data_IF_534962269014
#
_entry.id   IF_534962269014
#
_cell.length_a   1.000
_cell.length_b   1.000
_cell.length_c   1.000
_cell.angle_alpha   90.00
_cell.angle_beta   90.00
_cell.angle_gamma   90.00
#
_symmetry.space_group_name_H-M   'P 1'
#
loop_
_entity.id
_entity.type
_entity.pdbx_description
1 polymer ?
#
# COMPACT_ATOMS: atom_id res chain seq x y z
N UNK A 1 -12.92 29.90 32.15
CA UNK A 1 -12.23 28.66 31.41
C UNK A 1 -12.88 28.88 30.53
N UNK A 2 -11.36 28.77 29.75
CA UNK A 2 -11.77 29.07 28.15
C UNK A 2 -11.37 27.24 27.74
N UNK A 3 -12.56 27.19 26.80
CA UNK A 3 -12.17 25.95 26.02
C UNK A 3 -11.57 26.19 24.58
N UNK A 4 -10.31 25.66 24.79
CA UNK A 4 -9.55 25.71 23.12
C UNK A 4 -10.67 24.22 22.33
N UNK A 5 -11.03 25.09 21.62
CA UNK A 5 -11.83 24.30 20.49
C UNK A 5 -10.59 24.05 19.33
N UNK A 6 -9.78 23.01 19.53
CA UNK A 6 -9.12 23.12 18.13
C UNK A 6 -9.41 22.42 17.30
N UNK A 7 -9.99 23.11 16.11
CA UNK A 7 -11.01 22.39 14.61
C UNK A 7 -9.78 21.83 13.94
N UNK A 8 -8.96 20.67 14.43
CA UNK A 8 -7.96 19.72 13.88
C UNK A 8 -9.06 19.13 12.91
N UNK A 9 -8.67 19.66 11.47
CA UNK A 9 -9.58 18.87 10.25
C UNK A 9 -8.59 17.38 10.24
N UNK A 10 -9.72 16.53 9.79
CA UNK A 10 -9.22 14.65 9.86
C UNK A 10 -8.00 14.17 9.20
N UNK A 11 -7.36 15.22 8.29
CA UNK A 11 -6.19 14.71 7.01
C UNK A 11 -5.14 15.60 8.20
N UNK A 12 -5.57 16.85 9.01
CA UNK A 12 -4.08 17.20 10.12
C UNK A 12 -3.97 15.72 11.37
N UNK A 13 -5.24 15.38 11.37
CA UNK A 13 -5.32 14.82 12.70
C UNK A 13 -4.25 13.08 12.00
N UNK A 14 -5.09 13.01 10.97
CA UNK A 14 -3.88 11.58 10.44
C UNK A 14 -2.91 11.93 10.54
N UNK A 15 -1.95 12.91 9.23
CA UNK A 15 -0.73 13.43 9.16
C UNK A 15 0.03 13.85 11.13
N UNK A 16 -0.91 14.25 11.72
CA UNK A 16 -0.53 14.14 13.03
C UNK A 16 0.02 13.11 13.97
N UNK A 17 -0.95 12.06 13.80
CA UNK A 17 -0.49 11.14 14.91
C UNK A 17 -0.02 9.76 13.94
N UNK A 18 0.28 9.85 12.72
CA UNK A 18 1.45 9.09 12.08
C UNK A 18 2.91 9.60 12.43
N UNK A 19 3.15 10.88 12.77
CA UNK A 19 4.44 11.47 13.51
C UNK A 19 4.63 11.03 14.92
N UNK A 20 3.74 10.33 15.83
CA UNK A 20 4.62 9.95 16.90
C UNK A 20 4.19 8.00 16.50
N UNK A 21 4.48 7.58 16.42
CA UNK A 21 4.91 6.55 15.90
C UNK A 21 5.55 6.52 14.35
N UNK A 22 6.67 5.61 14.24
CA UNK A 22 7.65 5.95 13.74
C UNK A 22 7.01 4.97 12.67
N UNK A 23 6.04 5.21 11.57
CA UNK A 23 5.63 4.46 10.80
C UNK A 23 5.35 4.95 9.39
N UNK A 24 5.07 4.00 8.24
CA UNK A 24 4.65 4.68 6.99
C UNK A 24 3.23 4.75 6.70
N UNK A 25 2.60 5.78 6.60
CA UNK A 25 1.25 5.57 6.11
C UNK A 25 0.72 6.07 5.03
N UNK A 26 0.64 5.53 3.68
CA UNK A 26 0.52 6.09 2.50
C UNK A 26 -0.93 5.72 2.30
N UNK A 27 -1.31 7.15 1.86
CA UNK A 27 -2.22 7.51 1.22
C UNK A 27 -2.07 7.99 -0.54
N UNK A 28 -3.06 7.08 -1.37
CA UNK A 28 -2.78 6.76 -2.83
C UNK A 28 -4.10 8.19 -2.74
N UNK A 29 -3.93 9.45 -3.25
CA UNK A 29 -4.72 10.14 -4.47
C UNK A 29 -4.53 9.74 -5.36
N UNK A 30 -5.31 8.96 -6.03
CA UNK A 30 -5.11 9.04 -7.69
C UNK A 30 -6.37 10.05 -8.73
N UNK A 31 -5.74 11.32 -8.73
CA UNK A 31 -6.48 12.46 -9.41
C UNK A 31 -5.79 12.60 -10.55
N UNK A 32 -6.86 12.45 -11.69
CA UNK A 32 -6.93 12.73 -12.74
C UNK A 32 -6.29 12.77 -13.69
N UNK A 33 -5.19 11.82 -14.07
CA UNK A 33 -4.75 12.40 -15.47
C UNK A 33 -5.51 12.02 -16.69
N UNK A 34 -5.81 12.75 -17.44
CA UNK A 34 -6.45 12.99 -18.90
C UNK A 34 -5.01 12.42 -19.08
N UNK A 35 -4.97 11.19 -19.48
CA UNK A 35 -3.84 10.27 -20.90
C UNK A 35 -5.15 9.83 -21.69
N UNK A 36 -4.51 10.52 -23.18
CA UNK A 36 -5.46 9.85 -24.34
C UNK A 36 -5.08 8.11 -24.34
N UNK A 37 -6.44 7.51 -24.45
CA UNK A 37 -7.13 6.38 -24.10
C UNK A 37 -6.61 5.62 -25.27
N UNK A 38 -5.57 4.57 -24.19
CA UNK A 38 -5.20 3.62 -25.16
C UNK A 38 -6.34 2.14 -25.07
N UNK A 39 -5.61 1.45 -26.27
CA UNK A 39 -7.42 0.26 -26.32
C UNK A 39 -7.03 -0.26 -24.90
N UNK A 40 -8.22 -0.32 -24.20
CA UNK A 40 -8.52 -1.07 -23.48
C UNK A 40 -8.55 -2.96 -23.39
N UNK A 41 -7.35 -3.65 -22.71
CA UNK A 41 -8.06 -4.82 -22.57
C UNK A 41 -9.59 -4.99 -21.87
N UNK A 42 -9.90 -6.59 -22.34
CA UNK A 42 -11.30 -6.95 -21.89
C UNK A 42 -11.76 -6.49 -20.14
N UNK A 43 -10.32 -6.71 -19.56
CA UNK A 43 -10.58 -6.67 -18.12
C UNK A 43 -10.23 -5.23 -17.41
N UNK A 44 -9.84 -4.72 -18.29
CA UNK A 44 -9.68 -3.17 -18.02
C UNK A 44 -11.03 -2.49 -17.68
N UNK A 45 -11.65 -2.75 -18.90
CA UNK A 45 -12.98 -2.15 -19.06
C UNK A 45 -14.28 -2.90 -18.21
N UNK A 46 -14.16 -3.89 -17.04
CA UNK A 46 -15.19 -4.13 -15.83
C UNK A 46 -14.58 -3.21 -15.01
N UNK A 47 -13.22 -2.81 -14.61
CA UNK A 47 -13.19 -2.57 -12.91
C UNK A 47 -13.82 -1.09 -13.39
N UNK A 48 -14.20 -0.35 -12.40
CA UNK A 48 -14.53 1.22 -11.90
C UNK A 48 -13.34 1.45 -11.29
N UNK A 49 -12.83 2.79 -12.32
CA UNK A 49 -11.50 3.65 -11.98
C UNK A 49 -11.54 3.95 -11.16
N UNK A 50 -12.67 4.68 -10.16
CA UNK A 50 -12.45 5.32 -9.24
C UNK A 50 -12.57 4.52 -7.50
N UNK A 51 -12.29 2.93 -7.46
CA UNK A 51 -12.42 2.24 -6.76
C UNK A 51 -11.21 2.60 -5.21
N UNK A 52 -10.57 2.83 -5.64
CA UNK A 52 -9.00 2.70 -4.76
C UNK A 52 -8.66 4.10 -4.56
N UNK A 53 -9.69 5.16 -5.14
CA UNK A 53 -9.40 6.50 -4.90
C UNK A 53 -9.11 7.07 -3.66
N UNK A 54 -7.74 7.32 -3.55
CA UNK A 54 -7.28 8.09 -2.01
C UNK A 54 -7.56 7.30 -0.56
N UNK A 55 -7.09 6.37 -0.59
CA UNK A 55 -6.82 5.42 0.59
C UNK A 55 -5.60 5.00 1.16
N UNK A 56 -5.68 5.14 2.21
CA UNK A 56 -4.38 4.16 3.33
C UNK A 56 -5.05 3.18 3.59
N UNK A 57 -4.38 1.84 2.67
CA UNK A 57 -4.63 0.70 3.33
C UNK A 57 -3.37 -0.38 3.83
N UNK A 58 -2.41 0.93 4.00
CA UNK A 58 -0.76 0.47 4.54
C UNK A 58 -0.33 1.08 5.34
N UNK A 59 0.31 0.62 7.05
CA UNK A 59 0.90 1.16 7.25
C UNK A 59 2.02 0.65 7.59
N UNK A 60 3.64 1.08 7.89
CA UNK A 60 4.70 0.18 7.85
C UNK A 60 5.33 1.16 9.38
N UNK A 61 5.03 -0.10 10.38
CA UNK A 61 5.73 0.34 12.09
C UNK A 61 7.01 0.25 11.92
N UNK A 62 7.95 1.34 12.49
CA UNK A 62 9.18 0.85 12.75
C UNK A 62 9.76 -0.42 13.70
N UNK A 63 8.80 -0.81 13.88
CA UNK A 63 9.01 -2.33 14.28
C UNK A 63 8.96 -3.47 13.31
N UNK A 64 8.75 -3.32 11.79
CA UNK A 64 8.96 -4.14 10.87
C UNK A 64 7.18 -4.51 10.69
N UNK A 65 6.05 -4.61 11.30
CA UNK A 65 5.06 -4.70 11.34
C UNK A 65 4.34 -4.27 10.57
N UNK A 66 3.47 -4.46 9.28
CA UNK A 66 2.92 -3.85 8.16
C UNK A 66 1.32 -4.46 8.44
N UNK A 67 0.71 -3.24 8.77
CA UNK A 67 -0.66 -3.29 8.87
C UNK A 67 -1.62 -2.72 7.17
N UNK A 68 -2.21 -3.48 7.01
CA UNK A 68 -3.18 -3.59 6.07
C UNK A 68 -4.13 -3.72 6.25
N UNK A 69 -5.17 -2.58 5.92
CA UNK A 69 -6.88 -2.35 6.25
C UNK A 69 -7.65 -2.52 5.23
N UNK A 70 -8.04 -3.97 4.71
CA UNK A 70 -8.57 -4.50 3.37
C UNK A 70 -10.09 -3.68 3.59
N UNK A 71 -10.67 -3.08 2.60
CA UNK A 71 -12.28 -1.77 2.69
C UNK A 71 -13.31 -2.82 2.80
N UNK A 72 -13.45 -3.73 2.30
CA UNK A 72 -14.47 -4.77 2.40
C UNK A 72 -14.61 -5.24 3.52
N UNK A 73 -15.68 -5.56 4.16
CA UNK A 73 -15.97 -6.43 5.31
C UNK A 73 -15.87 -7.99 5.36
N UNK A 74 -15.71 -8.30 6.17
CA UNK A 74 -15.38 -10.03 6.33
C UNK A 74 -16.90 -10.27 7.07
N UNK A 75 -17.61 -11.14 5.93
CA UNK A 75 -18.43 -12.11 6.16
C UNK A 75 -18.43 -13.86 6.35
N UNK A 76 -17.32 -14.03 6.27
CA UNK A 76 -17.38 -15.55 6.34
C UNK A 76 -16.01 -15.96 4.74
N UNK A 77 -16.20 -14.91 4.06
CA UNK A 77 -16.04 -15.21 2.39
C UNK A 77 -14.50 -15.14 2.08
N UNK A 78 -13.25 -14.98 3.71
CA UNK A 78 -12.24 -14.65 3.45
C UNK A 78 -11.51 -13.43 2.98
N UNK A 79 -12.81 -12.39 2.47
CA UNK A 79 -11.72 -11.30 2.16
C UNK A 79 -10.72 -10.84 3.27
N UNK A 80 -10.95 -10.45 4.48
CA UNK A 80 -9.68 -9.97 5.22
C UNK A 80 -8.31 -11.33 4.88
N UNK A 81 -8.54 -12.16 4.52
CA UNK A 81 -7.24 -12.80 4.13
C UNK A 81 -6.59 -12.43 2.99
N UNK A 82 -7.58 -12.73 1.79
CA UNK A 82 -7.10 -12.95 0.14
C UNK A 82 -6.88 -11.27 -0.33
N UNK A 83 -7.51 -10.27 -0.02
CA UNK A 83 -7.34 -8.97 -0.51
C UNK A 83 -5.98 -8.44 0.29
N UNK A 84 -5.33 -8.17 1.42
CA UNK A 84 -4.16 -8.05 2.18
C UNK A 84 -3.48 -8.81 1.40
N UNK A 85 -3.75 -10.25 0.96
CA UNK A 85 -2.51 -11.19 0.37
C UNK A 85 -2.01 -10.23 -0.84
N UNK A 86 -2.97 -9.97 -1.78
CA UNK A 86 -2.48 -9.34 -2.96
C UNK A 86 -1.39 -8.12 -2.97
N UNK A 87 -1.92 -6.97 -1.71
CA UNK A 87 -0.99 -5.86 -1.41
C UNK A 87 0.10 -6.15 -0.69
N UNK A 88 0.62 -7.29 -0.03
CA UNK A 88 1.63 -7.64 0.64
C UNK A 88 2.51 -8.59 -0.08
N UNK A 89 1.93 -9.04 -1.39
CA UNK A 89 2.91 -9.67 -2.06
C UNK A 89 3.61 -9.10 -3.01
N UNK A 90 3.07 -7.79 -3.36
CA UNK A 90 3.37 -6.80 -4.42
C UNK A 90 4.56 -6.11 -3.31
N UNK A 91 4.36 -5.56 -1.92
CA UNK A 91 5.31 -4.86 -1.07
C UNK A 91 6.20 -6.12 -0.47
N UNK A 92 6.63 -7.03 -1.07
CA UNK A 92 7.77 -8.28 -0.55
C UNK A 92 7.86 -8.33 0.87
N UNK A 93 6.75 -8.95 1.52
CA UNK A 93 6.85 -8.96 2.97
C UNK A 93 6.47 -10.25 3.45
N UNK A 94 6.91 -10.68 4.31
CA UNK A 94 6.25 -11.97 5.01
C UNK A 94 4.93 -11.98 5.34
N UNK A 95 4.37 -12.90 4.53
CA UNK A 95 3.00 -12.60 5.74
C UNK A 95 2.49 -12.54 7.34
N UNK A 96 3.53 -13.85 7.85
CA UNK A 96 3.42 -13.93 9.41
C UNK A 96 3.59 -12.04 10.21
N UNK A 97 3.98 -11.43 9.38
CA UNK A 97 5.04 -9.77 9.76
C UNK A 97 3.48 -8.75 9.65
N UNK A 98 2.80 -9.34 8.68
CA UNK A 98 1.26 -8.56 8.51
C UNK A 98 0.22 -8.82 9.46
N UNK A 99 0.10 -7.62 9.58
CA UNK A 99 -1.45 -7.32 10.56
C UNK A 99 -2.23 -6.77 9.80
N UNK A 100 -3.95 -7.31 9.70
CA UNK A 100 -4.90 -7.56 9.04
C UNK A 100 -6.07 -6.42 10.02
N UNK A 101 -6.45 -5.49 9.70
CA UNK A 101 -7.19 -4.08 10.54
C UNK A 101 -7.89 -3.96 9.62
N UNK A 102 -9.69 -4.31 9.50
CA UNK A 102 -10.72 -4.29 9.01
C UNK A 102 -10.51 -2.61 9.00
N UNK A 103 -10.79 -2.60 8.07
CA UNK A 103 -11.24 -0.81 7.56
C UNK A 103 -12.26 -0.47 8.20
N UNK A 104 -12.21 0.62 8.71
CA UNK A 104 -13.78 1.41 9.55
C UNK A 104 -14.47 1.47 7.59
N UNK A 105 -16.18 1.92 8.42
CA UNK A 105 -16.75 2.30 6.99
C UNK A 105 -16.49 4.04 6.90
N UNK A 106 -15.97 4.03 5.91
CA UNK A 106 -15.67 5.64 5.35
C UNK A 106 -16.18 6.06 3.88
N UNK A 107 -17.25 6.40 3.47
CA UNK A 107 -17.49 6.77 2.26
C UNK A 107 -17.44 7.85 1.71
N UNK A 108 -16.54 8.67 2.49
CA UNK A 108 -15.47 9.50 1.75
C UNK A 108 -14.20 9.05 1.44
N UNK A 109 -13.64 7.81 1.51
CA UNK A 109 -12.37 7.16 1.79
C UNK A 109 -12.43 5.80 0.87
N UNK A 110 -13.54 5.26 0.74
CA UNK A 110 -13.97 4.49 -0.15
C UNK A 110 -15.29 4.22 -0.73
N UNK A 111 -14.94 4.09 -1.94
CA UNK A 111 -16.33 4.45 -2.81
C UNK A 111 -17.35 2.71 -2.55
N UNK A 112 -16.49 1.76 -2.15
CA UNK A 112 -16.98 0.76 -2.21
C UNK A 112 -16.71 -0.34 -1.18
N UNK A 113 -17.66 -0.39 0.53
CA UNK A 113 -17.19 -1.11 1.39
C UNK A 113 -18.67 -2.10 1.35
N UNK A 114 -18.38 -3.34 1.02
CA UNK A 114 -19.74 -4.41 0.88
C UNK A 114 -19.15 -5.58 0.57
N UNK A 115 -20.36 -6.25 0.58
CA UNK A 115 -20.09 -8.09 1.04
C UNK A 115 -21.41 -7.93 -0.63
N UNK A 116 -20.68 -8.26 -1.28
CA UNK A 116 -21.57 -9.49 -2.63
C UNK A 116 -20.78 -9.59 -3.75
N UNK A 117 -21.68 -10.36 -4.52
CA UNK A 117 -21.50 -10.59 -6.13
C UNK A 117 -20.24 -11.35 -6.29
N UNK A 118 -18.99 -11.70 -5.09
CA UNK A 118 -18.07 -12.23 -5.44
C UNK A 118 -16.96 -11.13 -6.10
N UNK A 119 -17.63 -9.92 -5.75
CA UNK A 119 -16.47 -8.99 -6.51
C UNK A 119 -14.96 -8.45 -5.44
N UNK A 120 -15.38 -8.24 -4.61
CA UNK A 120 -14.25 -7.95 -3.56
C UNK A 120 -12.46 -8.08 -4.58
N UNK A 121 -12.37 -9.27 -4.55
CA UNK A 121 -11.10 -9.68 -5.09
C UNK A 121 -10.91 -9.11 -5.99
N UNK A 122 -11.50 -9.48 -7.40
CA UNK A 122 -11.90 -9.35 -8.55
C UNK A 122 -11.60 -7.54 -8.69
N UNK A 123 -12.35 -6.59 -8.01
CA UNK A 123 -12.31 -5.20 -8.54
C UNK A 123 -11.19 -4.71 -7.78
N UNK A 124 -10.98 -5.70 -6.22
CA UNK A 124 -9.63 -5.20 -5.51
C UNK A 124 -8.03 -5.25 -5.76
N UNK A 125 -8.35 -6.17 -7.25
CA UNK A 125 -6.57 -7.00 -6.96
C UNK A 125 -6.23 -6.09 -7.97
N UNK A 126 -6.15 -5.04 -8.61
CA UNK A 126 -5.45 -3.92 -9.86
C UNK A 126 -5.02 -3.26 -8.39
N UNK A 127 -5.98 -2.31 -7.67
CA UNK A 127 -5.34 -1.19 -7.29
C UNK A 127 -4.79 -1.69 -5.79
N UNK A 128 -5.18 -2.74 -5.28
CA UNK A 128 -4.42 -3.43 -4.08
C UNK A 128 -2.81 -3.76 -4.51
N UNK A 129 -2.42 -4.43 -5.62
CA UNK A 129 -1.11 -4.42 -5.59
C UNK A 129 -0.67 -3.42 -6.29
N UNK A 130 -1.05 -2.24 -6.75
CA UNK A 130 -0.30 -1.43 -7.34
C UNK A 130 0.12 -0.46 -5.92
N UNK A 131 -0.78 -0.08 -4.66
CA UNK A 131 -0.46 -0.01 -3.80
C UNK A 131 0.46 -0.41 -2.89
N UNK A 132 0.97 -1.69 -2.91
CA UNK A 132 1.74 -2.67 -2.72
C UNK A 132 3.04 -2.33 -3.34
N UNK A 133 2.90 -2.15 -4.27
CA UNK A 133 3.90 -1.76 -5.28
C UNK A 133 4.59 -0.53 -5.24
N UNK A 134 3.66 0.55 -5.23
CA UNK A 134 4.26 1.86 -5.15
C UNK A 134 5.08 1.67 -3.99
N UNK A 135 4.13 1.45 -2.83
CA UNK A 135 4.79 1.50 -1.48
C UNK A 135 6.26 0.55 -1.56
N UNK A 136 6.62 -0.32 -2.00
CA UNK A 136 7.78 -0.96 -2.56
C UNK A 136 8.88 -0.02 -2.97
N UNK A 137 7.90 0.35 -4.35
CA UNK A 137 9.09 1.84 -4.71
C UNK A 137 9.37 2.49 -4.19
N UNK A 138 8.99 3.23 -3.32
CA UNK A 138 9.08 4.36 -2.28
C UNK A 138 10.13 4.07 -1.87
N UNK A 139 10.26 3.06 -1.08
CA UNK A 139 11.24 2.53 0.32
C UNK A 139 12.63 2.18 -0.64
N UNK A 140 12.27 1.66 -2.25
CA UNK A 140 13.93 1.33 -2.13
C UNK A 140 14.38 2.78 -3.06
N UNK A 141 13.51 4.18 -3.29
CA UNK A 141 13.70 5.36 -3.57
C UNK A 141 14.52 5.95 -2.28
N UNK A 142 13.64 5.52 -1.25
CA UNK A 142 14.21 6.13 -0.11
C UNK A 142 15.72 5.68 0.23
N UNK A 143 16.13 4.12 -0.02
CA UNK A 143 17.15 3.53 0.66
C UNK A 143 18.10 4.01 -0.46
N UNK A 144 18.45 4.16 -1.89
CA UNK A 144 18.69 4.55 -2.80
C UNK A 144 19.55 5.96 -2.06
N UNK A 145 18.65 7.13 -2.08
CA UNK A 145 18.74 8.00 -1.32
C UNK A 145 20.29 8.18 -0.55
N UNK A 146 19.75 7.20 0.47
CA UNK A 146 20.18 7.38 1.31
C UNK A 146 21.38 6.36 1.47
N UNK A 147 21.65 5.32 0.41
CA UNK A 147 23.34 4.84 -0.02
C UNK A 147 23.55 5.42 -0.93
N UNK A 148 23.00 6.17 -1.59
CA UNK A 148 23.73 6.78 -2.36
C UNK A 148 23.89 6.07 -4.21
N UNK A 149 23.34 5.10 -3.93
CA UNK A 149 23.39 4.58 -5.40
C UNK A 149 21.96 4.27 -6.31
N UNK A 150 22.22 3.70 -7.72
CA UNK A 150 20.33 3.90 -8.61
C UNK A 150 20.05 2.70 -7.88
N UNK A 151 19.06 3.58 -7.28
CA UNK A 151 17.28 2.47 -7.65
C UNK A 151 17.42 0.85 -7.99
N UNK A 152 17.27 0.83 -9.04
CA UNK A 152 17.70 -0.35 -9.54
C UNK A 152 18.65 -1.16 -8.91
N UNK A 153 19.54 -1.15 -8.48
CA UNK A 153 20.51 -2.16 -7.30
C UNK A 153 19.96 -2.13 -6.51
N UNK A 154 19.33 -1.91 -6.08
CA UNK A 154 17.88 -2.04 -4.63
C UNK A 154 16.98 -3.04 -5.06
N UNK A 155 17.77 -4.61 -4.09
CA UNK A 155 16.54 -5.05 -4.25
C UNK A 155 15.60 -5.61 -3.08
N UNK A 156 14.57 -6.21 -2.96
CA UNK A 156 13.54 -6.44 -1.80
C UNK A 156 13.30 -7.65 -1.45
N UNK A 157 13.20 -8.50 -0.44
CA UNK A 157 12.55 -9.50 0.00
C UNK A 157 12.21 -9.50 1.31
N UNK A 158 11.27 -10.38 2.24
CA UNK A 158 10.86 -10.58 3.29
C UNK A 158 10.82 -9.08 3.90
N UNK A 159 9.87 -7.87 3.60
CA UNK A 159 10.69 -6.74 4.26
C UNK A 159 11.82 -6.06 4.54
N UNK A 160 12.60 -6.28 3.83
CA UNK A 160 13.79 -6.08 4.04
C UNK A 160 14.64 -5.42 2.67
N UNK A 161 15.37 -4.35 2.19
CA UNK A 161 16.03 -3.71 1.45
C UNK A 161 17.35 -4.23 1.42
N UNK A 162 18.13 -4.32 0.05
CA UNK A 162 19.46 -5.05 -0.20
C UNK A 162 19.63 -4.16 -0.87
N UNK A 163 21.01 -3.76 -1.01
CA UNK A 163 22.46 -3.73 -2.25
C UNK A 163 23.61 -4.59 -2.18
N UNK A 164 22.91 -5.25 -3.07
CA UNK A 164 24.34 -6.71 -2.93
C UNK A 164 25.73 -6.11 -3.28
N UNK A 165 25.89 -5.32 -3.76
CA UNK A 165 27.27 -4.54 -4.24
C UNK A 165 27.82 -3.87 -3.12
N UNK A 166 26.87 -3.63 -1.82
CA UNK A 166 28.12 -2.47 -0.83
C UNK A 166 27.67 -3.88 0.65
N UNK A 167 27.01 -4.78 0.37
CA UNK A 167 26.81 -6.23 0.89
C UNK A 167 25.47 -4.85 1.94
N UNK A 168 25.08 -3.74 2.38
CA UNK A 168 23.87 -3.07 3.61
C UNK A 168 22.81 -3.73 2.85
N UNK A 169 22.18 -4.09 4.18
CA UNK A 169 20.71 -4.24 4.20
C UNK A 169 20.47 -3.49 5.33
N UNK A 170 18.83 -3.06 4.86
CA UNK A 170 17.74 -2.45 5.78
C UNK A 170 16.58 -2.54 6.05
N UNK A 171 15.83 -2.72 7.13
CA UNK A 171 14.34 -3.08 6.94
C UNK A 171 13.42 -2.06 6.79
N UNK A 172 12.35 -2.23 6.12
CA UNK A 172 11.56 -1.41 5.84
C UNK A 172 10.84 -0.60 7.07
N UNK A 173 10.52 -0.93 8.23
CA UNK A 173 10.30 -0.02 9.60
C UNK A 173 11.39 1.27 9.67
N UNK A 174 12.46 0.67 9.13
CA UNK A 174 14.15 2.03 9.57
C UNK A 174 13.53 2.67 8.54
N UNK A 175 13.34 2.30 7.21
CA UNK A 175 13.36 3.64 5.71
C UNK A 175 12.13 3.50 5.93
N UNK A 176 10.73 3.10 6.78
CA UNK A 176 9.08 3.49 6.27
C UNK A 176 9.20 5.70 6.69
N UNK A 177 9.87 5.83 7.78
CA UNK A 177 9.85 7.40 7.69
C UNK A 177 11.00 8.30 6.62
N UNK A 178 11.57 8.16 6.17
CA UNK A 178 12.53 8.64 4.90
C UNK A 178 11.36 8.34 3.68
N UNK A 179 11.04 6.90 3.49
CA UNK A 179 9.80 6.78 2.15
C UNK A 179 8.44 7.77 2.26
N UNK A 180 8.44 7.77 3.61
CA UNK A 180 6.79 8.76 3.32
C UNK A 180 7.56 10.25 2.92
N UNK A 181 8.28 10.71 3.00
CA UNK A 181 8.40 12.39 2.25
C UNK A 181 8.64 12.21 1.06
N UNK A 182 8.87 11.32 0.27
CA UNK A 182 8.72 11.01 -1.25
C UNK A 182 7.44 11.40 -1.50
N UNK A 183 7.61 11.62 -2.86
CA UNK A 183 6.31 11.82 -3.75
C UNK A 183 5.89 10.07 -3.73
N UNK A 184 4.24 9.56 -3.84
CA UNK A 184 3.80 8.64 -4.48
C UNK A 184 4.52 8.49 -6.42
N UNK A 185 4.68 7.47 -6.72
CA UNK A 185 5.30 7.03 -8.01
C UNK A 185 3.72 7.08 -8.87
N UNK A 186 3.66 7.67 -9.90
CA UNK A 186 2.44 7.37 -10.94
C UNK A 186 2.74 6.26 -11.37
N UNK A 187 3.70 5.67 -11.58
CA UNK A 187 3.56 4.15 -12.82
C UNK A 187 4.55 3.52 -11.79
N UNK A 188 4.03 2.20 -11.52
CA UNK A 188 4.77 1.32 -10.79
C UNK A 188 4.54 -0.24 -11.59
N UNK A 189 5.83 -0.96 -11.55
CA UNK A 189 5.51 -2.24 -12.14
C UNK A 189 5.24 -3.02 -11.60
N UNK A 190 4.16 -3.52 -11.81
CA UNK A 190 3.49 -5.22 -10.70
C UNK A 190 4.53 -6.35 -11.23
N UNK A 191 4.46 -6.91 -10.83
CA UNK A 191 5.14 -8.07 -10.15
C UNK A 191 4.43 -9.19 -11.09
N UNK A 192 5.45 -10.28 -12.35
CA UNK A 192 4.52 -11.16 -13.15
C UNK A 192 4.14 -12.37 -11.82
N UNK A 193 3.04 -12.82 -12.22
CA UNK A 193 2.28 -13.90 -11.52
C UNK A 193 3.05 -14.78 -10.90
N UNK A 194 3.94 -15.65 -11.70
CA UNK A 194 5.31 -16.16 -11.07
C UNK A 194 6.42 -16.09 -10.38
N UNK A 195 6.57 -14.49 -10.15
CA UNK A 195 7.64 -13.78 -9.06
C UNK A 195 6.21 -13.54 -7.85
N UNK A 196 5.11 -14.45 -7.34
CA UNK A 196 4.34 -14.08 -6.35
C UNK A 196 5.08 -15.03 -5.22
N UNK A 197 5.04 -14.99 -3.92
CA UNK A 197 5.58 -15.03 -2.98
C UNK A 197 4.45 -15.79 -1.63
N UNK A 198 3.26 -15.34 -1.90
CA UNK A 198 1.88 -15.44 -1.10
C UNK A 198 1.45 -15.96 -1.99
N UNK A 199 0.53 -15.34 -2.75
CA UNK A 199 -0.26 -15.85 -3.73
C UNK A 199 -0.26 -17.42 -4.42
N UNK A 200 -0.63 -18.21 -4.48
CA UNK A 200 -0.69 -19.43 -5.01
C UNK A 200 0.02 -20.46 -4.52
N UNK A 201 0.59 -20.15 -2.85
CA UNK A 201 1.39 -20.68 -2.60
C UNK A 201 0.62 -21.30 -1.45
N UNK A 202 1.26 -22.58 -0.98
CA UNK A 202 0.37 -24.11 0.31
C UNK A 202 1.35 -23.70 1.29
#
# INVERSE_FOLDING_TARGET
MSTIKTNIGRRAFIRNSSLTTAGLILAFSWLNSSQPAQPETMAEKEMPKDWFDNNAYLNIGANDRVTIGPPNPEGGQKSNTSMPMNLADELDVDWKDVIVEQAQLNTELYTRQFIGGSQAIRQGWTGLRMAGASARQMLKEAAALAWAVPVAEITTSGGMLHHQASKTSVSYGEMASAASQLSVPENVTLKAVDDFNIIGTS
#
